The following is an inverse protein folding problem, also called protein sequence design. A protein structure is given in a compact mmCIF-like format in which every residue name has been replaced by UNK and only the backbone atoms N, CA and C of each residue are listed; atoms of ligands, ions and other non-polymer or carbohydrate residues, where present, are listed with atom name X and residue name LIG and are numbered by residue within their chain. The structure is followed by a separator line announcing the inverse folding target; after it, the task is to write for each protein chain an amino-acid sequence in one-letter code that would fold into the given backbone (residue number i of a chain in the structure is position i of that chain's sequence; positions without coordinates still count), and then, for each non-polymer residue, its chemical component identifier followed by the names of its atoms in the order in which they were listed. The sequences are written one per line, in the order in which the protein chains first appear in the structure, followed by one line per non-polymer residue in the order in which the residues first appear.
data_IF_233314746068
#
_entry.id   IF_233314746068
#
_cell.length_a   1.000
_cell.length_b   1.000
_cell.length_c   1.000
_cell.angle_alpha   90.00
_cell.angle_beta   90.00
_cell.angle_gamma   90.00
#
_symmetry.space_group_name_H-M   'P 1'
#
loop_
_entity.id
_entity.type
_entity.pdbx_description
1 polymer ?
#
# COMPACT_ATOMS: atom_id res chain seq x y z
N UNK A 1 23.72 44.69 3.12
CA UNK A 1 23.39 43.33 3.46
C UNK A 1 22.33 42.86 2.08
N UNK A 2 22.83 41.63 1.45
CA UNK A 2 22.11 41.48 0.53
C UNK A 2 20.55 40.83 0.92
N UNK A 3 19.49 40.89 0.48
CA UNK A 3 18.15 40.44 1.35
C UNK A 3 18.12 38.80 0.55
N UNK A 4 18.68 38.19 -0.36
CA UNK A 4 19.30 37.34 -1.41
C UNK A 4 19.68 35.94 -0.30
N UNK A 5 20.97 36.43 0.40
CA UNK A 5 21.83 35.74 1.51
C UNK A 5 20.79 35.18 2.65
N UNK A 6 19.36 36.24 2.84
CA UNK A 6 19.29 35.55 4.00
C UNK A 6 17.82 34.72 4.15
N UNK A 7 17.30 34.40 2.91
CA UNK A 7 16.32 33.73 2.45
C UNK A 7 16.88 32.15 2.42
N UNK A 8 17.84 32.52 1.76
CA UNK A 8 19.00 30.95 1.58
C UNK A 8 19.33 30.23 2.81
N UNK A 9 19.78 31.18 3.95
CA UNK A 9 20.34 30.48 5.46
C UNK A 9 19.35 29.76 5.94
N UNK A 10 17.86 30.10 5.51
CA UNK A 10 16.57 29.81 7.20
C UNK A 10 15.93 29.06 6.08
N UNK A 11 16.01 28.65 4.97
CA UNK A 11 15.65 27.62 3.86
C UNK A 11 16.58 26.48 4.21
N UNK A 12 17.82 26.40 4.42
CA UNK A 12 19.01 25.49 4.74
C UNK A 12 18.91 24.58 6.19
N UNK A 13 18.21 25.66 6.88
CA UNK A 13 17.97 25.11 8.65
C UNK A 13 16.74 24.81 8.67
N UNK A 14 15.57 25.11 7.88
CA UNK A 14 14.63 23.76 8.21
C UNK A 14 14.66 22.56 7.30
N UNK A 15 15.41 22.31 6.22
CA UNK A 15 15.78 21.04 5.66
C UNK A 15 16.61 20.28 6.97
N UNK A 16 17.25 20.91 7.53
CA UNK A 16 18.47 19.89 8.51
C UNK A 16 17.50 19.39 9.97
N UNK A 17 16.46 19.86 10.31
CA UNK A 17 15.61 19.52 11.51
C UNK A 17 14.30 19.03 11.00
N UNK A 18 13.57 19.01 10.14
CA UNK A 18 12.97 17.75 9.62
C UNK A 18 13.73 16.18 9.59
N UNK A 19 14.73 16.20 8.79
CA UNK A 19 15.91 15.08 8.52
C UNK A 19 16.27 14.34 10.30
N UNK A 20 16.34 15.44 11.23
CA UNK A 20 17.02 15.20 12.45
C UNK A 20 15.83 14.88 12.99
N UNK A 21 14.74 14.93 13.36
CA UNK A 21 13.41 14.63 13.88
C UNK A 21 12.67 13.30 12.90
N UNK A 22 12.90 12.84 12.30
CA UNK A 22 12.80 11.58 11.45
C UNK A 22 13.61 10.33 11.68
N UNK A 23 15.07 10.68 11.94
CA UNK A 23 16.24 10.06 12.04
C UNK A 23 16.50 9.58 14.14
N UNK A 24 14.99 10.17 14.86
CA UNK A 24 15.63 9.46 15.93
C UNK A 24 14.74 8.53 16.64
N UNK A 25 13.86 8.07 15.38
CA UNK A 25 13.06 6.96 15.49
C UNK A 25 13.34 5.66 14.98
N UNK A 26 14.03 5.89 14.29
CA UNK A 26 14.89 3.89 13.87
C UNK A 26 16.48 3.41 14.82
N UNK A 27 16.26 3.76 15.56
CA UNK A 27 17.68 2.94 16.95
C UNK A 27 16.91 2.76 18.00
N UNK A 28 16.21 1.93 17.73
CA UNK A 28 15.71 0.88 19.27
C UNK A 28 17.00 -0.14 19.09
N UNK A 29 17.46 0.16 20.58
CA UNK A 29 19.30 -0.79 20.63
C UNK A 29 18.26 -2.32 20.62
N UNK A 30 19.27 -3.19 20.09
CA UNK A 30 19.42 -4.82 20.19
C UNK A 30 21.11 -4.78 19.98
N UNK A 31 21.69 -5.17 21.32
CA UNK A 31 22.91 -5.96 21.82
C UNK A 31 23.38 -6.30 21.11
N UNK A 32 25.01 -6.61 20.98
CA UNK A 32 25.78 -7.58 20.75
C UNK A 32 25.83 -8.87 21.74
N UNK A 33 25.62 -9.81 21.56
CA UNK A 33 26.22 -11.20 22.71
C UNK A 33 26.51 -12.01 21.55
N UNK A 34 27.62 -12.28 21.50
CA UNK A 34 28.72 -13.14 21.09
C UNK A 34 28.44 -14.46 20.87
N UNK A 35 28.85 -15.27 19.37
CA UNK A 35 29.62 -16.51 19.44
C UNK A 35 28.98 -18.33 20.38
N UNK A 36 28.65 -18.95 19.04
CA UNK A 36 29.48 -19.83 19.52
C UNK A 36 28.86 -21.07 18.29
N UNK A 37 30.73 -21.49 17.50
CA UNK A 37 30.57 -22.02 16.93
C UNK A 37 30.18 -23.67 17.32
N UNK A 38 29.80 -24.12 16.72
CA UNK A 38 30.23 -26.16 16.76
C UNK A 38 29.69 -26.75 15.49
N UNK A 39 30.83 -27.10 14.83
CA UNK A 39 31.04 -28.19 13.88
C UNK A 39 30.36 -29.42 14.20
N UNK A 40 29.79 -30.40 13.49
CA UNK A 40 29.90 -32.12 13.58
C UNK A 40 29.34 -32.13 12.59
N UNK A 41 29.76 -32.78 11.23
CA UNK A 41 29.28 -33.91 10.34
C UNK A 41 30.49 -35.13 11.63
N UNK A 42 30.52 -35.99 11.26
CA UNK A 42 29.82 -36.94 9.25
C UNK A 42 28.50 -38.41 9.80
N UNK A 43 28.72 -38.99 8.52
CA UNK A 43 28.71 -40.10 8.30
C UNK A 43 27.60 -41.13 8.24
N UNK A 44 27.62 -41.75 7.15
CA UNK A 44 27.09 -43.10 6.61
C UNK A 44 25.82 -43.65 6.55
N UNK A 45 25.06 -43.91 5.40
CA UNK A 45 24.94 -45.43 4.55
C UNK A 45 23.87 -46.34 5.31
N UNK A 46 22.85 -47.04 4.67
CA UNK A 46 22.44 -48.07 4.07
C UNK A 46 20.98 -48.18 4.17
N UNK A 47 20.08 -48.07 2.54
CA UNK A 47 20.29 -49.41 1.94
C UNK A 47 18.99 -50.04 1.72
N UNK A 48 17.88 -49.55 1.00
CA UNK A 48 17.21 -50.44 0.96
C UNK A 48 15.81 -51.57 1.57
N UNK A 49 14.59 -51.18 1.24
CA UNK A 49 13.97 -52.59 0.68
C UNK A 49 12.19 -52.15 0.42
N UNK A 50 11.90 -52.47 -1.00
CA UNK A 50 10.69 -52.53 -1.93
C UNK A 50 9.86 -53.58 -0.86
N UNK A 51 8.52 -53.51 -0.97
CA UNK A 51 7.73 -54.25 -2.05
C UNK A 51 6.32 -53.54 -2.08
N UNK A 52 6.60 -53.71 -3.95
CA UNK A 52 5.29 -53.46 -4.49
C UNK A 52 4.29 -54.63 -3.94
N UNK A 53 2.87 -54.94 -4.14
CA UNK A 53 1.62 -55.01 -4.68
C UNK A 53 0.06 -55.02 -4.79
N UNK A 54 0.34 -55.14 -6.02
CA UNK A 54 -0.77 -55.76 -6.42
C UNK A 54 -2.27 -55.21 -6.13
N UNK A 55 -2.89 -54.75 -7.28
CA UNK A 55 -4.54 -54.63 -7.70
C UNK A 55 -5.90 -55.42 -7.43
N UNK A 56 -6.48 -55.84 -6.89
CA UNK A 56 -8.19 -56.72 -7.85
C UNK A 56 -8.75 -56.25 -7.23
N UNK A 57 -10.27 -55.90 -7.60
CA UNK A 57 -11.98 -55.92 -7.67
C UNK A 57 -12.24 -56.72 -6.53
N UNK A 58 -13.82 -55.97 -6.20
CA UNK A 58 -15.41 -56.42 -6.16
C UNK A 58 -15.17 -56.90 -4.85
N UNK A 59 -16.68 -56.60 -4.30
CA UNK A 59 -17.95 -57.30 -4.00
C UNK A 59 -18.84 -56.14 -3.35
N UNK A 60 -20.01 -55.72 -3.51
CA UNK A 60 -20.96 -55.03 -3.37
C UNK A 60 -21.71 -55.17 -1.70
N UNK A 61 -21.62 -54.21 -0.79
CA UNK A 61 -22.96 -54.49 -0.05
C UNK A 61 -23.43 -52.93 0.47
N UNK A 62 -24.96 -53.16 -0.11
CA UNK A 62 -25.78 -52.08 0.57
C UNK A 62 -25.80 -52.51 1.77
N UNK A 63 -26.10 -51.27 2.74
CA UNK A 63 -26.88 -50.98 4.11
C UNK A 63 -26.81 -49.63 4.65
N UNK A 64 -27.77 -49.23 4.12
CA UNK A 64 -28.95 -48.72 5.12
C UNK A 64 -28.52 -47.58 6.10
N UNK A 65 -28.27 -46.24 6.23
CA UNK A 65 -29.33 -45.48 7.01
C UNK A 65 -29.09 -45.21 8.27
N UNK A 66 -28.14 -44.49 8.06
CA UNK A 66 -27.67 -43.57 10.00
C UNK A 66 -27.96 -41.73 8.92
N UNK A 67 -29.03 -41.68 9.35
CA UNK A 67 -29.16 -40.52 9.44
C UNK A 67 -28.51 -39.38 10.72
N UNK A 68 -27.30 -38.95 10.42
CA UNK A 68 -26.30 -38.19 11.57
C UNK A 68 -26.43 -36.68 11.06
N UNK A 69 -28.09 -36.14 11.51
CA UNK A 69 -28.52 -34.97 11.99
C UNK A 69 -27.43 -34.47 13.43
N UNK A 70 -26.40 -34.17 13.39
CA UNK A 70 -26.04 -33.45 13.69
C UNK A 70 -25.62 -31.51 12.94
N UNK A 71 -26.79 -31.40 13.05
CA UNK A 71 -26.69 -29.69 12.95
C UNK A 71 -26.53 -29.52 14.47
N UNK A 72 -25.39 -28.01 15.03
CA UNK A 72 -25.53 -27.71 15.76
C UNK A 72 -23.50 -27.78 15.83
N UNK A 73 -23.10 -27.29 16.07
CA UNK A 73 -22.98 -25.57 16.30
C UNK A 73 -21.95 -24.55 15.28
N UNK A 74 -22.07 -24.60 13.92
CA UNK A 74 -21.02 -23.11 13.78
C UNK A 74 -21.66 -21.96 13.88
N UNK A 75 -21.09 -22.38 15.34
CA UNK A 75 -21.64 -20.48 15.47
C UNK A 75 -20.41 -19.65 14.51
N UNK A 76 -20.73 -19.28 13.59
CA UNK A 76 -20.18 -18.43 12.69
C UNK A 76 -20.25 -17.00 13.45
N UNK A 77 -19.05 -17.15 13.86
CA UNK A 77 -18.88 -16.10 14.62
C UNK A 77 -18.75 -14.63 13.94
N UNK A 78 -19.84 -13.72 14.09
CA UNK A 78 -20.28 -12.58 13.30
C UNK A 78 -18.46 -11.79 13.35
N UNK A 79 -18.23 -12.46 12.32
CA UNK A 79 -16.67 -11.76 11.90
C UNK A 79 -16.91 -10.51 12.09
N UNK A 80 -16.43 -9.27 12.86
CA UNK A 80 -16.69 -8.20 13.41
C UNK A 80 -16.14 -7.40 11.91
N UNK A 81 -17.23 -6.66 11.36
CA UNK A 81 -17.03 -6.13 10.03
C UNK A 81 -15.87 -5.41 10.05
N UNK A 82 -15.39 -4.98 11.75
CA UNK A 82 -14.18 -3.97 11.30
C UNK A 82 -12.83 -4.99 10.97
N UNK A 83 -12.96 -6.58 11.78
CA UNK A 83 -12.03 -7.08 11.38
C UNK A 83 -11.89 -7.67 9.91
N UNK A 84 -13.00 -7.58 9.29
CA UNK A 84 -12.80 -8.10 7.87
C UNK A 84 -12.39 -7.00 6.72
N UNK A 85 -12.57 -5.55 7.17
CA UNK A 85 -11.94 -4.91 6.75
C UNK A 85 -10.60 -4.96 6.35
N UNK A 86 -9.39 -5.24 8.07
CA UNK A 86 -8.35 -5.03 8.68
C UNK A 86 -7.73 -6.42 7.91
N UNK A 87 -8.24 -7.42 8.04
CA UNK A 87 -7.69 -9.17 7.16
C UNK A 87 -7.73 -8.67 5.63
N UNK A 88 -8.84 -8.15 4.73
CA UNK A 88 -8.70 -7.60 3.79
C UNK A 88 -7.67 -6.88 3.49
N UNK A 89 -7.51 -5.80 3.85
CA UNK A 89 -6.04 -4.87 3.32
C UNK A 89 -5.10 -5.46 3.61
N UNK A 90 -4.98 -6.21 4.56
CA UNK A 90 -3.63 -7.43 4.91
C UNK A 90 -3.50 -8.24 4.07
N UNK A 91 -4.44 -8.92 3.43
CA UNK A 91 -4.51 -10.06 2.33
C UNK A 91 -4.02 -9.14 1.34
N UNK A 92 -4.59 -8.06 0.89
CA UNK A 92 -4.29 -7.60 -0.51
C UNK A 92 -2.48 -7.01 -0.82
N UNK A 93 -2.04 -6.63 0.74
CA UNK A 93 -0.41 -6.15 0.65
C UNK A 93 -0.05 -7.51 0.76
N UNK A 94 -0.36 -8.54 1.53
CA UNK A 94 0.64 -9.62 1.63
C UNK A 94 1.08 -10.18 0.19
N UNK A 95 -0.11 -10.15 -0.77
CA UNK A 95 -0.43 -10.97 -1.76
C UNK A 95 0.79 -10.65 -2.89
N UNK A 96 1.59 -11.39 -2.83
CA UNK A 96 3.17 -11.87 -3.46
C UNK A 96 2.85 -12.15 -4.80
N UNK A 97 1.64 -12.54 -5.33
CA UNK A 97 1.27 -12.76 -6.55
C UNK A 97 0.77 -11.33 -7.45
N UNK A 98 0.41 -10.42 -7.02
CA UNK A 98 0.19 -9.39 -7.65
C UNK A 98 0.99 -8.87 -7.66
N UNK A 99 1.04 -8.13 -9.19
CA UNK A 99 1.92 -6.64 -9.88
C UNK A 99 1.72 -5.44 -9.00
N UNK A 100 2.95 -4.74 -8.93
CA UNK A 100 2.34 -3.62 -7.94
C UNK A 100 1.75 -2.37 -8.41
N UNK A 101 1.29 -2.69 -10.03
CA UNK A 101 0.38 -1.51 -10.73
C UNK A 101 -1.43 -1.95 -10.61
N UNK A 102 -1.62 -3.43 -10.51
CA UNK A 102 -2.71 -4.12 -10.31
C UNK A 102 -2.91 -3.92 -8.59
N UNK A 103 -1.97 -3.88 -7.85
CA UNK A 103 -2.03 -3.70 -6.30
C UNK A 103 -2.48 -2.79 -5.83
N UNK A 104 -1.75 -1.61 -6.26
CA UNK A 104 -2.32 0.20 -6.20
C UNK A 104 -3.96 0.39 -6.80
N UNK A 105 -4.02 -0.10 -7.49
CA UNK A 105 -5.59 -0.49 -8.40
C UNK A 105 -6.59 -1.21 -7.44
N UNK A 106 -6.19 -2.29 -6.96
CA UNK A 106 -7.13 -2.77 -6.06
C UNK A 106 -7.00 -2.23 -3.89
N UNK A 107 -5.83 -1.47 -4.01
CA UNK A 107 -5.67 -0.62 -2.99
C UNK A 107 -6.79 1.10 -3.09
N UNK A 108 -7.08 1.25 -4.23
CA UNK A 108 -7.62 2.29 -4.72
C UNK A 108 -8.89 2.19 -4.94
N UNK A 109 -9.25 0.97 -5.00
CA UNK A 109 -10.53 0.61 -4.92
C UNK A 109 -11.12 0.23 -3.64
N UNK A 110 -10.55 -0.06 -2.74
CA UNK A 110 -10.69 -0.05 -0.92
C UNK A 110 -10.81 0.96 -0.31
N UNK A 111 -9.84 1.82 -0.27
CA UNK A 111 -9.90 3.49 -0.18
C UNK A 111 -11.21 4.40 -1.03
N UNK A 112 -11.14 4.40 -1.90
CA UNK A 112 -12.71 4.26 -2.32
C UNK A 112 -14.04 3.91 -1.89
N UNK A 113 -13.96 2.57 -1.23
CA UNK A 113 -15.29 2.26 -0.44
C UNK A 113 -16.11 2.53 0.36
N UNK A 114 -16.94 3.11 0.35
CA UNK A 114 -17.75 3.88 1.65
C UNK A 114 -18.31 3.08 2.71
N UNK A 115 -18.21 1.58 2.37
CA UNK A 115 -18.57 0.66 2.96
C UNK A 115 -17.17 -0.07 4.03
N UNK A 116 -16.29 0.71 3.78
CA UNK A 116 -14.57 0.07 4.62
C UNK A 116 -15.01 1.44 5.70
N UNK A 117 -14.37 1.21 6.63
CA UNK A 117 -14.25 1.91 7.56
C UNK A 117 -13.30 3.38 7.37
N UNK A 118 -13.46 4.08 7.75
CA UNK A 118 -11.97 5.52 7.24
C UNK A 118 -11.04 5.43 7.28
N UNK A 119 -10.62 4.54 8.66
CA UNK A 119 -9.00 4.31 9.08
C UNK A 119 -8.36 3.39 7.82
N UNK A 120 -9.32 2.32 7.32
CA UNK A 120 -9.02 1.33 6.76
C UNK A 120 -8.86 2.32 5.34
N UNK A 121 -9.41 2.93 4.71
CA UNK A 121 -9.56 3.44 3.58
C UNK A 121 -8.61 4.67 3.34
N UNK A 122 -8.04 4.99 4.27
CA UNK A 122 -6.95 6.21 4.64
C UNK A 122 -5.49 5.51 4.58
N UNK A 123 -5.49 4.30 4.87
CA UNK A 123 -4.52 3.06 5.14
C UNK A 123 -3.99 2.57 3.76
N UNK A 124 -5.44 2.43 3.33
CA UNK A 124 -5.63 1.58 1.78
C UNK A 124 -5.34 2.48 1.02
N UNK A 125 -5.60 3.87 1.05
CA UNK A 125 -4.91 5.37 -0.48
C UNK A 125 -3.78 5.22 0.08
N UNK A 126 -2.61 5.57 1.55
CA UNK A 126 -1.53 5.64 1.45
C UNK A 126 -0.69 4.40 0.65
N UNK A 127 -1.38 3.55 0.88
CA UNK A 127 -0.71 2.41 -0.06
C UNK A 127 -0.43 2.71 -1.25
N UNK A 128 -1.53 2.53 -2.13
CA UNK A 128 -1.87 3.00 -3.08
C UNK A 128 -1.24 3.93 -3.87
N UNK A 129 -0.76 5.41 -3.39
CA UNK A 129 0.08 5.77 -3.72
C UNK A 129 1.27 5.75 -3.76
N UNK A 130 2.35 4.83 -2.60
CA UNK A 130 3.51 3.96 -3.13
C UNK A 130 3.57 3.29 -4.36
N UNK A 131 2.21 2.44 -4.83
CA UNK A 131 2.40 1.72 -5.79
C UNK A 131 2.00 2.05 -6.91
N UNK A 132 1.32 3.35 -6.96
CA UNK A 132 1.27 4.12 -8.42
C UNK A 132 2.82 4.75 -8.75
N UNK A 133 2.86 4.44 -10.23
CA UNK A 133 4.38 4.89 -11.09
C UNK A 133 3.92 6.18 -11.59
N UNK A 134 4.53 6.70 -11.67
CA UNK A 134 4.72 8.12 -12.76
C UNK A 134 4.18 8.09 -13.65
N UNK A 135 4.34 7.02 -14.47
CA UNK A 135 4.13 6.97 -15.64
C UNK A 135 2.29 6.19 -16.48
N UNK A 136 2.06 6.00 -15.38
CA UNK A 136 0.70 6.10 -15.03
C UNK A 136 -0.32 6.52 -13.76
N UNK A 137 0.55 7.21 -13.57
CA UNK A 137 -0.09 8.00 -12.32
C UNK A 137 -1.23 8.98 -12.54
N UNK A 138 -1.34 9.70 -13.56
CA UNK A 138 -2.50 10.00 -13.77
C UNK A 138 -3.97 9.30 -13.89
N UNK A 139 -4.02 8.12 -14.93
CA UNK A 139 -4.81 7.19 -15.41
C UNK A 139 -5.26 6.28 -13.76
N UNK A 140 -4.12 6.38 -13.36
CA UNK A 140 -4.64 5.39 -12.02
C UNK A 140 -4.94 5.98 -10.60
N UNK A 141 -4.68 7.54 -10.54
CA UNK A 141 -5.12 8.32 -9.72
C UNK A 141 -6.36 8.91 -10.12
N UNK A 142 -6.60 9.18 -11.37
CA UNK A 142 -8.11 9.54 -11.95
C UNK A 142 -9.17 9.39 -11.05
N UNK A 143 -9.43 7.92 -10.15
CA UNK A 143 -10.69 7.50 -9.82
C UNK A 143 -10.69 7.93 -8.25
N UNK A 144 -9.48 8.43 -7.91
CA UNK A 144 -9.62 9.20 -6.30
C UNK A 144 -9.73 10.74 -7.16
N UNK A 145 -9.06 11.46 -7.50
CA UNK A 145 -8.83 12.81 -7.67
C UNK A 145 -10.24 13.51 -8.48
N UNK A 146 -10.62 12.66 -9.16
CA UNK A 146 -12.00 12.92 -9.81
C UNK A 146 -13.15 13.20 -8.62
N UNK A 147 -13.12 12.20 -7.54
CA UNK A 147 -14.43 12.42 -6.22
C UNK A 147 -14.11 13.97 -5.68
N UNK A 148 -14.73 14.86 -5.50
CA UNK A 148 -15.73 16.20 -5.04
C UNK A 148 -16.16 15.43 -3.06
N UNK A 149 -16.06 14.54 -3.07
CA UNK A 149 -16.97 14.01 -1.75
C UNK A 149 -16.14 13.31 -0.63
N UNK A 150 -14.49 13.25 -1.29
CA UNK A 150 -13.15 12.60 -0.12
C UNK A 150 -13.28 13.15 0.82
N UNK A 151 -13.14 12.21 2.04
CA UNK A 151 -12.29 13.45 3.50
C UNK A 151 -11.55 14.35 2.97
N UNK A 152 -11.65 15.25 3.64
CA UNK A 152 -10.05 16.42 3.38
C UNK A 152 -8.57 15.68 3.94
N UNK A 153 -8.38 14.74 4.60
CA UNK A 153 -7.32 13.94 4.59
C UNK A 153 -6.72 13.61 3.29
N UNK A 154 -7.74 12.75 2.97
CA UNK A 154 -7.19 12.23 0.81
C UNK A 154 -6.95 13.22 0.20
N UNK A 155 -7.66 14.52 0.12
CA UNK A 155 -7.24 15.74 -0.26
C UNK A 155 -5.50 16.12 0.07
N UNK A 156 -5.05 16.24 1.38
CA UNK A 156 -4.26 16.63 1.53
C UNK A 156 -3.09 15.62 1.22
N UNK A 157 -3.17 14.44 1.32
CA UNK A 157 -2.49 13.06 1.05
C UNK A 157 -1.71 13.10 -0.69
N UNK A 158 -3.39 13.50 -1.25
CA UNK A 158 -2.85 13.82 -2.68
C UNK A 158 -2.01 15.06 -2.90
N UNK A 159 -2.16 15.74 -2.35
CA UNK A 159 -1.54 17.18 -2.75
C UNK A 159 0.25 17.05 -2.66
N UNK A 160 0.20 16.20 -1.34
CA UNK A 160 1.81 15.75 -0.80
C UNK A 160 2.62 14.91 -1.99
N UNK A 161 2.02 13.89 -2.22
CA UNK A 161 2.41 12.87 -3.13
C UNK A 161 2.49 13.90 -4.68
N UNK A 162 1.71 14.23 -4.52
CA UNK A 162 1.62 15.11 -6.02
C UNK A 162 2.83 16.02 -6.15
N UNK A 163 3.30 17.30 -5.08
CA UNK A 163 4.00 18.13 -5.19
C UNK A 163 5.79 17.23 -4.40
N UNK A 164 5.88 16.06 -4.23
CA UNK A 164 6.70 14.99 -4.21
C UNK A 164 7.16 14.57 -5.47
N UNK A 165 6.52 14.80 -6.48
CA UNK A 165 7.16 14.02 -7.92
C UNK A 165 7.86 14.97 -8.54
N UNK A 166 8.29 14.56 -9.31
CA UNK A 166 8.73 15.16 -10.92
C UNK A 166 7.52 16.16 -11.75
N UNK A 167 8.25 17.35 -11.53
CA UNK A 167 7.02 18.04 -12.62
C UNK A 167 6.66 17.61 -13.86
N UNK A 168 7.39 16.76 -14.88
CA UNK A 168 6.94 15.59 -16.10
C UNK A 168 5.57 15.20 -15.59
N UNK A 169 5.16 14.58 -14.64
CA UNK A 169 4.25 13.49 -13.93
C UNK A 169 3.26 14.55 -13.30
N UNK A 170 3.76 15.73 -12.87
CA UNK A 170 2.97 16.67 -11.91
C UNK A 170 1.91 17.30 -13.00
N UNK A 171 2.46 17.83 -13.92
CA UNK A 171 1.71 18.93 -14.76
C UNK A 171 0.34 17.88 -15.36
N UNK A 172 0.25 16.76 -15.86
CA UNK A 172 -0.48 16.29 -16.61
C UNK A 172 -1.79 15.99 -15.76
N UNK A 173 -1.62 15.64 -14.56
CA UNK A 173 -2.71 15.13 -13.29
C UNK A 173 -2.89 16.51 -12.81
N UNK A 174 -2.04 17.51 -12.39
CA UNK A 174 -2.42 18.50 -11.43
C UNK A 174 -3.43 19.51 -12.40
N UNK A 175 -3.11 19.84 -13.73
CA UNK A 175 -4.14 20.07 -14.54
C UNK A 175 -5.37 19.68 -14.55
N UNK A 176 -5.52 18.53 -14.29
CA UNK A 176 -6.25 17.64 -14.86
C UNK A 176 -7.62 18.32 -13.25
N UNK A 177 -6.88 17.74 -12.36
CA UNK A 177 -7.87 18.14 -11.17
C UNK A 177 -8.22 19.93 -11.25
N UNK A 178 -7.16 21.42 -11.57
CA UNK A 178 -7.65 21.80 -11.53
C UNK A 178 -9.25 22.44 -12.47
N UNK A 179 -9.58 21.33 -13.26
CA UNK A 179 -10.08 21.43 -14.47
C UNK A 179 -11.32 21.38 -13.78
N UNK A 180 -11.69 20.75 -12.92
CA UNK A 180 -12.74 19.85 -12.04
C UNK A 180 -13.41 21.04 -11.53
N UNK A 181 -14.88 21.02 -11.79
CA UNK A 181 -15.16 22.11 -11.70
C UNK A 181 -15.77 22.29 -9.82
N UNK A 182 -15.29 22.73 -8.78
CA UNK A 182 -15.82 22.77 -7.46
C UNK A 182 -15.18 21.40 -6.51
N UNK A 183 -13.88 21.17 -7.34
CA UNK A 183 -12.80 19.99 -6.75
C UNK A 183 -12.11 21.42 -5.65
N UNK A 184 -12.15 20.59 -4.21
CA UNK A 184 -11.80 21.19 -3.22
C UNK A 184 -10.12 21.51 -3.38
N UNK A 185 -9.26 21.10 -4.75
CA UNK A 185 -7.59 21.19 -4.44
C UNK A 185 -8.07 22.04 -5.81
N UNK A 186 -8.65 22.84 -6.84
CA UNK A 186 -8.69 23.19 -7.98
C UNK A 186 -7.88 24.55 -7.82
N UNK A 187 -7.96 25.40 -7.23
CA UNK A 187 -7.57 26.90 -6.59
C UNK A 187 -5.75 26.70 -6.34
N UNK A 188 -5.44 25.67 -5.50
CA UNK A 188 -4.04 25.66 -4.73
C UNK A 188 -3.27 24.51 -6.16
N UNK A 189 -3.62 23.99 -6.98
CA UNK A 189 -2.98 23.39 -7.83
C UNK A 189 -2.70 24.23 -8.84
N UNK A 190 -4.34 25.04 -9.46
CA UNK A 190 -3.67 25.56 -10.46
C UNK A 190 -2.47 26.55 -10.11
N UNK A 191 -2.49 27.28 -8.86
CA UNK A 191 -1.32 28.24 -8.28
C UNK A 191 -0.25 27.21 -8.54
N UNK A 192 -0.21 26.11 -8.35
CA UNK A 192 1.10 25.40 -8.22
C UNK A 192 1.54 25.18 -9.79
N UNK A 193 0.69 25.15 -10.54
CA UNK A 193 0.80 24.90 -11.92
C UNK A 193 1.25 25.95 -12.88
N UNK A 194 1.03 27.37 -12.49
CA UNK A 194 1.54 28.29 -13.27
C UNK A 194 2.66 28.81 -12.69
N UNK A 195 3.10 28.11 -11.12
CA UNK A 195 4.49 28.72 -10.48
C UNK A 195 5.39 27.59 -11.97
N UNK A 196 5.60 26.58 -11.39
CA UNK A 196 5.87 25.46 -12.62
C UNK A 196 6.04 25.78 -13.73
N UNK A 197 5.14 26.43 -14.78
CA UNK A 197 5.59 26.75 -16.51
C UNK A 197 6.06 28.06 -16.37
N UNK A 198 6.16 29.01 -15.12
CA UNK A 198 6.91 30.18 -15.08
C UNK A 198 8.10 30.17 -15.26
N UNK A 199 8.51 29.16 -14.00
CA UNK A 199 10.20 28.80 -14.02
C UNK A 199 10.50 27.83 -14.99
N UNK A 200 9.98 26.92 -15.62
CA UNK A 200 10.33 26.43 -16.84
C UNK A 200 10.08 27.37 -17.99
N UNK A 201 10.01 28.39 -18.08
CA UNK A 201 9.58 29.42 -19.40
C UNK A 201 11.11 30.27 -18.81
N UNK A 202 10.97 30.66 -17.91
CA UNK A 202 12.17 31.32 -17.33
C UNK A 202 13.66 30.68 -17.49
N UNK A 203 14.31 29.64 -17.79
CA UNK A 203 15.43 28.47 -17.74
C UNK A 203 15.08 28.88 -19.43
N UNK A 204 14.65 28.96 -20.54
CA UNK A 204 15.11 28.90 -21.56
C UNK A 204 15.12 30.55 -22.36
#
# INVERSE_FOLDING_TARGET
MNPRFLISLLATITLITIVGLFGLRHFGNDDPTSGSTSSSEPATAAKATDPDTTVTLTEATTEEIAESENAEDSDAMASDPEFYWEDRLSNLLDNEGINDRELGRQLITLATNEKAPIEIREDAFRNALVFTDDRNYTEDLKPLVARIDLPESFNDEVLEDLFNRDPETILPTAREIARIPGHPLADAIDEYVKSIEEELTAVN
#
